data_IF_413676406977
#
_entry.id   IF_413676406977
#
_cell.length_a   1.000
_cell.length_b   1.000
_cell.length_c   1.000
_cell.angle_alpha   90.00
_cell.angle_beta   90.00
_cell.angle_gamma   90.00
#
_symmetry.space_group_name_H-M   'P 1'
#
loop_
_entity.id
_entity.type
_entity.pdbx_description
1 polymer ?
#
# COMPACT_ATOMS: atom_id res chain seq x y z
N UNK A 1 1.23 17.45 22.47
CA UNK A 1 1.90 17.86 21.11
C UNK A 1 2.17 16.00 21.06
N UNK A 2 1.98 15.29 19.80
CA UNK A 2 2.29 14.13 19.14
C UNK A 2 3.95 14.19 19.34
N UNK A 3 5.15 13.26 19.77
CA UNK A 3 6.19 13.62 20.48
C UNK A 3 6.65 11.77 19.28
N UNK A 4 7.90 12.15 19.52
CA UNK A 4 8.73 11.05 18.24
C UNK A 4 8.53 9.77 19.51
N UNK A 5 8.74 9.68 20.35
CA UNK A 5 8.62 8.38 21.10
C UNK A 5 7.01 7.96 21.21
N UNK A 6 6.17 8.75 20.75
CA UNK A 6 4.75 8.56 20.35
C UNK A 6 4.47 7.87 18.91
N UNK A 7 5.23 8.51 18.12
CA UNK A 7 5.06 7.91 16.94
C UNK A 7 5.74 6.68 16.87
N UNK A 8 6.95 6.18 17.49
CA UNK A 8 8.03 4.68 17.35
C UNK A 8 6.81 4.01 18.35
N UNK A 9 5.92 4.55 18.98
CA UNK A 9 5.13 3.47 19.79
C UNK A 9 3.91 3.32 18.65
N UNK A 10 3.46 3.69 18.30
CA UNK A 10 2.26 3.43 17.16
C UNK A 10 3.16 2.68 16.25
N UNK A 11 4.09 3.04 15.54
CA UNK A 11 4.16 2.03 14.15
C UNK A 11 4.49 0.81 14.71
N UNK A 12 5.55 0.83 16.07
CA UNK A 12 5.69 -0.70 16.61
C UNK A 12 4.72 -1.18 17.00
N UNK A 13 3.87 -0.88 17.32
CA UNK A 13 2.55 -1.45 18.04
C UNK A 13 1.36 -2.17 16.45
N UNK A 14 1.35 -1.21 15.34
CA UNK A 14 0.70 -1.60 13.76
C UNK A 14 1.82 -3.21 13.56
N UNK A 15 3.08 -2.67 13.74
CA UNK A 15 4.09 -3.61 13.08
C UNK A 15 3.43 -5.23 13.60
N UNK A 16 3.78 -4.71 15.03
CA UNK A 16 3.72 -5.89 16.18
C UNK A 16 1.95 -7.00 15.96
N UNK A 17 1.01 -6.09 15.58
CA UNK A 17 -0.48 -6.23 15.31
C UNK A 17 -0.06 -7.26 13.56
N UNK A 18 0.30 -6.47 12.93
CA UNK A 18 0.73 -6.84 11.65
C UNK A 18 1.34 -8.31 11.04
N UNK A 19 2.65 -8.34 12.22
CA UNK A 19 2.88 -10.12 12.09
C UNK A 19 2.24 -10.85 12.54
N UNK A 20 1.59 -10.59 13.68
CA UNK A 20 0.64 -11.64 14.05
C UNK A 20 -0.86 -11.70 12.70
N UNK A 21 -0.95 -11.45 12.20
CA UNK A 21 -2.37 -11.45 11.01
C UNK A 21 -1.62 -12.05 10.09
N UNK A 22 -0.22 -11.02 9.37
CA UNK A 22 -0.03 -12.38 8.42
C UNK A 22 1.12 -13.30 8.84
N UNK A 23 1.76 -13.75 10.35
CA UNK A 23 1.62 -15.39 10.38
C UNK A 23 0.19 -16.18 10.20
N UNK A 24 -0.98 -15.36 10.44
CA UNK A 24 -1.94 -16.22 10.43
C UNK A 24 -2.47 -16.15 8.77
N UNK A 25 -1.57 -16.00 8.10
CA UNK A 25 -1.77 -15.44 6.60
C UNK A 25 -2.68 -14.82 6.11
N UNK A 26 -3.83 -13.69 7.13
CA UNK A 26 -4.25 -12.95 6.80
C UNK A 26 -3.21 -11.51 6.25
N UNK A 27 -3.86 -11.00 5.38
CA UNK A 27 -3.57 -9.14 5.19
C UNK A 27 -5.23 -8.18 5.22
N UNK A 28 -4.86 -7.31 5.43
CA UNK A 28 -5.61 -6.48 6.49
C UNK A 28 -6.47 -5.60 5.28
N UNK A 29 -5.34 -5.19 4.43
CA UNK A 29 -5.41 -4.30 2.61
C UNK A 29 -6.17 -3.17 2.79
N UNK A 30 -6.84 -2.96 4.00
CA UNK A 30 -7.33 -1.00 4.32
C UNK A 30 -6.71 -0.51 5.07
N UNK A 31 -5.52 -0.67 5.52
CA UNK A 31 -4.88 -0.41 6.19
C UNK A 31 -5.16 1.55 6.42
N UNK A 32 -5.13 2.09 7.41
CA UNK A 32 -5.29 3.62 7.10
C UNK A 32 -5.46 4.32 8.60
N UNK A 33 -5.41 5.50 9.00
CA UNK A 33 -5.41 5.77 10.39
C UNK A 33 -6.99 5.95 10.90
N UNK A 34 -7.65 5.97 9.92
CA UNK A 34 -9.22 5.75 10.37
C UNK A 34 -9.34 4.43 10.86
N UNK A 35 -8.54 3.48 10.85
CA UNK A 35 -8.92 2.01 11.07
C UNK A 35 -7.87 1.82 12.01
N UNK A 36 -6.94 2.87 12.42
CA UNK A 36 -6.10 2.25 13.65
C UNK A 36 -6.62 2.93 14.65
N UNK A 37 -7.09 2.18 15.43
CA UNK A 37 -7.91 2.93 17.18
C UNK A 37 -6.90 3.20 18.17
N UNK A 38 -6.58 4.20 18.90
CA UNK A 38 -5.47 5.12 19.73
C UNK A 38 -6.57 5.02 21.22
N UNK A 39 -5.89 4.21 22.25
CA UNK A 39 -6.69 4.62 23.53
C UNK A 39 -5.60 6.17 24.13
N UNK A 40 -6.20 6.59 25.07
CA UNK A 40 -5.18 7.47 26.21
C UNK A 40 -3.80 7.11 26.47
N UNK A 41 -3.98 5.76 27.06
CA UNK A 41 -2.65 4.99 27.53
C UNK A 41 -1.61 4.32 26.19
N UNK A 42 -2.23 4.94 25.05
CA UNK A 42 -1.17 4.63 23.69
C UNK A 42 -1.09 3.41 23.46
N UNK A 43 -2.70 2.42 23.57
CA UNK A 43 -3.00 1.28 23.53
C UNK A 43 -3.73 1.13 21.84
N UNK A 44 -3.20 0.63 21.06
CA UNK A 44 -3.46 0.59 19.80
C UNK A 44 -3.98 -0.79 19.73
N UNK A 45 -5.08 -0.53 18.73
CA UNK A 45 -5.81 -2.03 18.11
C UNK A 45 -6.08 -1.50 16.67
N UNK A 46 -5.93 -2.63 15.70
CA UNK A 46 -6.67 -2.17 14.20
C UNK A 46 -7.62 -2.99 13.99
N UNK A 47 -8.90 -2.52 13.05
CA UNK A 47 -10.17 -2.65 13.34
C UNK A 47 -10.54 -2.38 12.00
N UNK A 48 -11.87 -2.70 11.38
CA UNK A 48 -12.14 -2.78 9.88
C UNK A 48 -11.54 -3.79 8.90
N UNK A 49 -11.56 -5.03 8.98
CA UNK A 49 -11.26 -6.22 8.27
C UNK A 49 -12.07 -6.26 7.34
N UNK A 50 -13.05 -5.80 6.94
CA UNK A 50 -14.12 -6.01 5.78
C UNK A 50 -13.13 -6.12 4.64
N UNK A 51 -12.40 -6.12 4.17
CA UNK A 51 -11.41 -6.20 3.40
C UNK A 51 -10.67 -7.05 3.05
N UNK A 52 -9.93 -7.59 4.75
CA UNK A 52 -9.28 -8.98 4.83
C UNK A 52 -9.38 -10.15 3.98
N UNK A 53 -8.32 -10.92 3.95
CA UNK A 53 -8.08 -12.15 2.96
C UNK A 53 -7.07 -12.79 3.38
N UNK A 54 -7.54 -13.85 3.66
CA UNK A 54 -6.12 -15.06 3.81
C UNK A 54 -6.11 -15.51 2.76
N UNK A 55 -4.76 -16.64 3.04
CA UNK A 55 -4.51 -17.50 1.91
C UNK A 55 -3.50 -17.06 0.51
N UNK A 56 -2.77 -15.26 1.09
CA UNK A 56 -2.45 -14.85 0.23
C UNK A 56 -0.51 -15.06 0.02
N UNK A 57 -0.22 -16.25 0.82
CA UNK A 57 1.26 -16.82 1.15
C UNK A 57 1.35 -18.05 1.09
N UNK A 58 0.50 -18.68 0.20
CA UNK A 58 0.08 -20.26 -0.06
C UNK A 58 -0.45 -20.64 -0.82
N UNK A 59 -0.01 -20.73 -2.56
CA UNK A 59 -0.46 -21.92 -3.54
C UNK A 59 -1.87 -22.34 -3.54
N UNK A 60 -2.81 -21.10 -4.61
CA UNK A 60 -3.67 -21.67 -5.25
C UNK A 60 -3.32 -20.13 -6.41
N UNK A 61 -3.40 -20.12 -7.32
CA UNK A 61 -2.76 -19.42 -8.60
C UNK A 61 -3.78 -19.55 -9.03
N UNK A 62 -5.06 -20.45 -9.00
CA UNK A 62 -5.86 -21.36 -9.93
C UNK A 62 -7.26 -20.42 -9.25
N UNK A 63 -7.16 -20.58 -7.73
CA UNK A 63 -8.04 -19.84 -7.14
C UNK A 63 -8.78 -18.29 -7.74
N UNK A 64 -10.40 -18.22 -8.14
CA UNK A 64 -10.62 -17.33 -8.51
C UNK A 64 -10.66 -16.29 -7.19
N UNK A 65 -9.53 -15.49 -7.51
CA UNK A 65 -9.34 -14.02 -6.79
C UNK A 65 -10.56 -13.42 -7.64
N UNK A 66 -11.94 -13.16 -6.57
CA UNK A 66 -12.99 -12.98 -7.18
C UNK A 66 -12.65 -11.11 -7.32
N UNK A 67 -12.03 -10.66 -8.56
CA UNK A 67 -11.45 -9.09 -8.59
C UNK A 67 -12.23 -8.25 -7.68
N UNK A 68 -11.19 -8.13 -6.67
CA UNK A 68 -11.60 -7.12 -5.68
C UNK A 68 -10.67 -5.65 -6.68
N UNK A 69 -12.10 -5.00 -7.45
CA UNK A 69 -11.95 -3.94 -8.10
C UNK A 69 -12.41 -4.01 -9.40
N UNK A 70 -13.23 -5.00 -9.72
CA UNK A 70 -14.51 -4.32 -10.70
C UNK A 70 -15.64 -4.12 -10.31
N UNK A 71 -15.44 -2.83 -8.90
CA UNK A 71 -16.37 -2.63 -8.90
C UNK A 71 -16.21 -1.06 -8.32
N UNK A 72 -16.64 -0.29 -9.76
CA UNK A 72 -16.99 1.40 -9.41
C UNK A 72 -16.10 1.66 -8.75
N UNK A 73 -15.79 3.22 -9.59
CA UNK A 73 -15.23 4.07 -8.78
C UNK A 73 -15.62 4.61 -7.78
N UNK A 74 -15.76 3.84 -6.79
CA UNK A 74 -15.86 4.44 -5.63
C UNK A 74 -15.41 5.57 -4.52
N UNK A 75 -15.97 6.00 -3.69
CA UNK A 75 -15.65 7.32 -2.98
C UNK A 75 -14.66 7.15 -1.79
N UNK A 76 -13.99 6.43 -2.12
CA UNK A 76 -13.19 5.84 -0.75
C UNK A 76 -11.64 6.05 -0.80
N UNK A 77 -10.92 6.94 0.37
CA UNK A 77 -9.44 7.34 0.25
C UNK A 77 -8.57 6.44 -0.29
N UNK A 78 -7.82 6.76 -1.37
CA UNK A 78 -6.95 5.66 -1.90
C UNK A 78 -5.57 5.81 -1.30
N UNK A 79 -5.18 6.58 -0.06
CA UNK A 79 -4.26 7.70 -0.30
C UNK A 79 -3.06 6.14 0.44
N UNK A 80 -3.11 5.11 1.23
CA UNK A 80 -2.34 4.08 1.68
C UNK A 80 -2.43 3.16 1.13
N UNK A 81 -2.92 3.08 -0.46
CA UNK A 81 -3.02 1.94 -1.23
C UNK A 81 -1.59 1.50 -1.84
N UNK A 82 -1.03 0.17 -2.39
CA UNK A 82 0.41 -0.32 -2.71
C UNK A 82 0.12 0.16 -4.53
N UNK A 83 1.29 0.31 -5.22
CA UNK A 83 1.38 0.55 -6.48
C UNK A 83 0.64 -1.04 -7.02
N UNK A 84 1.02 -2.38 -6.63
CA UNK A 84 0.54 -3.66 -6.95
C UNK A 84 -1.02 -3.74 -7.09
N UNK A 85 -1.29 -3.08 -5.88
CA UNK A 85 -2.83 -3.17 -6.11
C UNK A 85 -3.62 -2.53 -6.62
N UNK A 86 -2.94 -1.29 -7.57
CA UNK A 86 -3.75 -0.28 -8.02
C UNK A 86 -3.13 -0.57 -9.55
N UNK A 87 -2.36 -1.55 -10.00
CA UNK A 87 -1.26 -1.66 -10.89
C UNK A 87 -2.00 -3.65 -11.46
N UNK A 88 -2.10 -4.12 -10.50
CA UNK A 88 -2.18 -5.53 -10.70
C UNK A 88 -3.30 -5.81 -9.57
N UNK A 89 -4.51 -6.03 -9.55
CA UNK A 89 -5.59 -5.63 -8.71
C UNK A 89 -6.04 -7.80 -8.33
N UNK A 90 -5.22 -8.86 -9.16
CA UNK A 90 -5.30 -9.86 -8.90
C UNK A 90 -4.27 -10.61 -7.93
N UNK A 91 -3.06 -10.10 -8.33
CA UNK A 91 -1.86 -10.54 -7.31
C UNK A 91 -1.01 -9.66 -6.29
N UNK A 92 -1.46 -10.15 -5.20
CA UNK A 92 -0.53 -8.90 -4.03
C UNK A 92 -0.65 -9.70 -2.76
N UNK A 93 0.31 -9.73 -2.22
CA UNK A 93 0.96 -10.20 -1.00
C UNK A 93 0.03 -9.09 0.07
N UNK A 94 0.63 -9.85 1.57
CA UNK A 94 0.81 -9.19 3.20
C UNK A 94 1.52 -8.15 2.74
N UNK A 95 2.39 -7.65 2.05
CA UNK A 95 2.97 -6.74 1.58
C UNK A 95 2.62 -5.46 1.16
N UNK A 96 1.14 -5.32 1.12
CA UNK A 96 0.24 -4.18 0.75
C UNK A 96 -0.24 -3.48 2.24
N UNK A 97 0.26 -4.32 3.24
CA UNK A 97 -0.41 -4.00 4.62
C UNK A 97 1.23 -2.70 4.97
N UNK A 98 2.23 -3.56 4.18
CA UNK A 98 3.58 -2.53 4.87
C UNK A 98 3.71 -1.44 3.93
N UNK A 99 3.08 -1.62 3.19
CA UNK A 99 3.05 -0.14 2.26
C UNK A 99 2.34 1.00 2.89
N UNK A 100 1.11 0.54 3.40
CA UNK A 100 -0.05 1.36 4.12
C UNK A 100 0.85 1.56 5.52
N UNK A 101 1.87 1.33 5.95
CA UNK A 101 1.85 1.35 7.27
C UNK A 101 3.25 2.27 7.27
N UNK A 102 4.06 2.84 6.06
CA UNK A 102 4.87 3.67 5.24
C UNK A 102 4.23 5.10 4.73
N UNK A 103 2.95 4.92 4.72
CA UNK A 103 2.41 5.87 4.27
C UNK A 103 1.96 6.55 5.50
N UNK A 104 1.49 5.43 6.66
CA UNK A 104 0.83 6.56 7.92
C UNK A 104 2.26 7.05 8.60
N UNK A 105 3.15 6.39 8.64
CA UNK A 105 4.19 7.03 9.30
C UNK A 105 4.93 8.29 8.21
N UNK A 106 5.04 8.38 7.50
CA UNK A 106 5.13 9.59 6.47
C UNK A 106 4.27 10.76 6.87
N UNK A 107 2.69 10.00 7.13
CA UNK A 107 1.58 11.43 7.52
C UNK A 107 2.17 11.78 9.02
N UNK A 108 2.06 10.91 9.97
CA UNK A 108 2.54 10.71 11.17
C UNK A 108 3.65 12.09 11.35
N UNK A 109 4.22 11.80 10.90
CA UNK A 109 5.86 12.62 10.48
C UNK A 109 5.64 14.12 10.06
N UNK A 110 5.22 14.09 9.03
CA UNK A 110 4.60 15.32 7.94
C UNK A 110 3.41 15.86 8.43
N UNK A 111 2.41 15.21 8.73
CA UNK A 111 0.99 16.55 9.44
C UNK A 111 -0.08 16.34 8.64
N UNK A 112 0.29 15.74 7.31
CA UNK A 112 -0.43 15.69 5.99
C UNK A 112 -0.25 14.46 5.55
N UNK A 113 -1.12 13.80 4.36
CA UNK A 113 -1.39 12.85 3.79
C UNK A 113 0.15 12.42 3.07
N UNK A 114 0.59 11.23 2.82
CA UNK A 114 1.67 11.18 2.50
C UNK A 114 1.56 11.10 0.56
N UNK A 115 0.33 10.76 0.28
CA UNK A 115 -0.09 10.75 -1.33
C UNK A 115 -1.17 11.17 -1.37
N UNK A 116 -1.95 12.14 -1.33
CA UNK A 116 -2.82 12.66 -1.60
C UNK A 116 -3.30 12.41 -3.19
N UNK A 117 -3.34 11.31 -3.39
CA UNK A 117 -4.07 10.85 -5.04
C UNK A 117 -5.72 11.20 -5.19
N UNK A 118 -6.38 11.57 -6.23
CA UNK A 118 -7.32 12.24 -6.62
C UNK A 118 -8.21 10.43 -7.58
N UNK A 119 -7.25 9.81 -8.21
CA UNK A 119 -7.42 8.59 -8.65
C UNK A 119 -6.29 7.71 -8.78
N UNK A 120 -6.45 6.33 -9.28
CA UNK A 120 -5.14 5.20 -9.79
C UNK A 120 -3.96 5.69 -9.98
N UNK A 121 -4.37 6.84 -11.41
CA UNK A 121 -3.44 7.10 -12.51
C UNK A 121 -2.84 8.69 -11.42
N UNK A 122 -3.35 9.71 -10.57
CA UNK A 122 -2.78 10.71 -9.74
C UNK A 122 -1.99 10.06 -8.92
N UNK A 123 -2.44 8.60 -8.43
CA UNK A 123 -1.75 7.97 -7.26
C UNK A 123 -0.33 7.45 -7.38
N UNK A 124 -0.17 7.08 -8.68
CA UNK A 124 0.83 6.59 -9.20
C UNK A 124 1.71 7.18 -9.62
N UNK A 125 1.40 8.23 -10.30
CA UNK A 125 2.31 9.70 -10.53
C UNK A 125 2.70 10.33 -9.42
N UNK A 126 1.99 10.03 -8.10
CA UNK A 126 2.69 11.21 -6.60
C UNK A 126 3.49 10.20 -5.96
N UNK A 127 3.29 8.74 -5.92
CA UNK A 127 4.22 7.66 -5.54
C UNK A 127 5.37 7.75 -6.73
N UNK A 128 5.72 7.75 -7.32
CA UNK A 128 6.71 7.98 -8.57
C UNK A 128 8.08 9.24 -8.39
N UNK A 129 6.92 10.16 -8.18
CA UNK A 129 7.27 11.84 -7.47
C UNK A 129 8.44 12.33 -6.43
N UNK A 130 7.50 10.62 -5.18
CA UNK A 130 8.46 10.95 -4.44
C UNK A 130 9.20 9.79 -4.23
N UNK A 131 9.46 8.50 -4.23
CA UNK A 131 10.51 7.76 -4.27
C UNK A 131 11.46 7.39 -5.74
N UNK A 132 10.81 8.00 -6.48
CA UNK A 132 11.51 7.85 -7.86
C UNK A 132 10.73 7.12 -9.05
N UNK A 133 11.13 6.61 -9.80
CA UNK A 133 10.79 6.28 -10.94
C UNK A 133 11.45 4.68 -10.67
N UNK A 134 10.82 3.87 -10.44
CA UNK A 134 11.50 2.28 -10.73
C UNK A 134 12.36 1.96 -11.43
N UNK A 135 13.30 1.14 -11.48
CA UNK A 135 13.85 0.43 -12.31
C UNK A 135 13.48 -0.88 -13.09
N UNK A 136 13.82 -1.15 -14.22
CA UNK A 136 13.23 -2.33 -15.33
C UNK A 136 13.79 -3.93 -14.31
N UNK A 137 14.39 -4.08 -13.07
CA UNK A 137 14.22 -5.04 -12.59
C UNK A 137 13.53 -5.13 -11.12
N UNK A 138 13.19 -3.70 -11.01
CA UNK A 138 11.97 -3.53 -10.00
C UNK A 138 10.47 -3.90 -10.47
N UNK A 139 10.43 -3.70 -11.50
CA UNK A 139 9.01 -4.03 -12.16
C UNK A 139 9.33 -5.34 -13.33
N UNK A 140 9.60 -6.29 -12.65
CA UNK A 140 10.07 -7.69 -13.53
C UNK A 140 8.40 -8.90 -12.91
N UNK A 141 8.17 -8.41 -12.06
CA UNK A 141 6.21 -8.55 -11.46
C UNK A 141 5.10 -8.26 -12.13
N UNK A 142 5.59 -7.26 -12.89
CA UNK A 142 4.83 -6.54 -14.27
C UNK A 142 4.83 -6.58 -15.22
N UNK A 143 3.69 -7.42 -16.01
CA UNK A 143 3.52 -7.86 -17.31
C UNK A 143 4.10 -7.42 -18.03
N UNK A 144 5.03 -7.29 -19.42
CA UNK A 144 5.17 -5.94 -20.08
C UNK A 144 4.32 -5.89 -21.36
N UNK A 145 3.17 -6.72 -21.38
CA UNK A 145 2.42 -6.50 -22.44
C UNK A 145 0.83 -6.21 -22.32
N UNK A 146 1.20 -5.66 -20.99
CA UNK A 146 -0.61 -4.80 -20.09
C UNK A 146 0.24 -3.68 -19.72
N UNK A 147 -1.59 -2.64 -20.03
CA UNK A 147 -1.85 -1.38 -20.02
C UNK A 147 -1.03 -0.79 -18.97
N UNK A 148 -0.98 -1.37 -17.93
CA UNK A 148 -0.45 -0.92 -16.54
C UNK A 148 1.28 -0.75 -16.59
N UNK A 149 2.01 -1.57 -17.05
CA UNK A 149 3.21 -1.46 -17.39
C UNK A 149 3.38 -0.32 -18.58
N UNK A 150 2.70 -0.27 -19.68
CA UNK A 150 2.94 1.15 -20.39
C UNK A 150 2.43 2.61 -19.96
N UNK A 151 1.76 2.22 -19.40
CA UNK A 151 0.95 3.42 -18.38
C UNK A 151 2.81 3.78 -17.16
N UNK A 152 3.11 2.93 -16.19
CA UNK A 152 4.17 2.74 -15.62
C UNK A 152 5.40 3.70 -16.13
N UNK A 153 5.75 3.27 -17.52
CA UNK A 153 6.78 3.44 -18.09
C UNK A 153 5.92 5.10 -18.86
N UNK A 154 4.92 5.53 -19.46
CA UNK A 154 4.73 6.97 -19.52
C UNK A 154 5.02 8.26 -18.47
N UNK A 155 4.56 7.53 -17.24
CA UNK A 155 4.54 8.42 -16.34
C UNK A 155 6.05 8.58 -15.39
N UNK A 156 7.09 7.65 -16.14
CA UNK A 156 8.18 7.56 -15.32
C UNK A 156 9.11 7.13 -16.65
N UNK A 157 9.59 8.02 -17.82
CA UNK A 157 10.51 7.68 -18.84
C UNK A 157 11.85 7.39 -18.06
N UNK A 158 12.21 6.40 -18.56
CA UNK A 158 13.63 6.14 -18.87
C UNK A 158 14.67 7.43 -18.64
N UNK A 159 15.06 7.89 -18.02
CA UNK A 159 16.40 9.22 -17.95
C UNK A 159 17.08 8.34 -18.27
N UNK A 160 17.44 8.61 -20.37
CA UNK A 160 18.79 8.32 -20.71
C UNK A 160 19.76 8.92 -19.98
N UNK A 161 20.82 7.65 -18.95
CA UNK A 161 21.97 8.63 -18.52
C UNK A 161 22.01 9.65 -18.58
N UNK A 162 21.88 10.30 -17.19
CA UNK A 162 22.73 11.19 -16.25
C UNK A 162 23.12 10.46 -15.45
N UNK A 163 24.76 10.02 -16.06
CA UNK A 163 25.60 9.25 -14.40
C UNK A 163 25.56 10.69 -13.84
N UNK A 164 25.60 10.06 -12.84
CA UNK A 164 26.38 10.88 -11.30
C UNK A 164 28.05 10.78 -11.24
#
# INVERSE_FOLDING_TARGET
ALTEKHVQVIIVQILRALAHLHASGVAHRDLKPANILLSTDCKLKICDFGLARGGLDGGDEDSPQEACGVLTEYVVTRWYRAPEVMLLPKHYTSAVDIWSVGCILGEILGRKALFPGKNHIDMVCRVAQTVGCPQDHELEWLPKDTDAYRFVRKVCPQTQGVAF
#
